data_IF_683621975080
#
_entry.id   IF_683621975080
#
_cell.length_a   1.000
_cell.length_b   1.000
_cell.length_c   1.000
_cell.angle_alpha   90.00
_cell.angle_beta   90.00
_cell.angle_gamma   90.00
#
_symmetry.space_group_name_H-M   'P 1'
#
loop_
_entity.id
_entity.type
_entity.pdbx_description
1 polymer ?
#
# COMPACT_ATOMS: atom_id res chain seq x y z
N UNK A 1 10.52 13.89 22.06
CA UNK A 1 10.47 12.47 21.95
C UNK A 1 11.45 11.52 22.73
N UNK A 2 11.16 10.45 23.21
CA UNK A 2 11.85 9.53 24.06
C UNK A 2 12.77 9.11 23.04
N UNK A 3 13.99 8.84 23.53
CA UNK A 3 15.26 8.01 22.22
C UNK A 3 15.14 7.12 22.14
N UNK A 4 13.56 6.63 21.28
CA UNK A 4 13.20 5.36 20.36
C UNK A 4 13.99 4.67 19.98
N UNK A 5 14.89 3.48 19.81
CA UNK A 5 15.53 2.65 18.69
C UNK A 5 14.63 2.25 17.93
N UNK A 6 14.84 2.94 16.33
CA UNK A 6 14.15 2.68 15.26
C UNK A 6 15.08 2.11 14.26
N UNK A 7 14.29 1.11 14.01
CA UNK A 7 14.51 -0.03 13.03
C UNK A 7 14.53 0.38 11.43
N UNK A 8 14.83 0.25 10.56
CA UNK A 8 13.70 0.60 9.22
C UNK A 8 14.51 -1.33 8.10
N UNK A 9 13.57 -2.29 8.50
CA UNK A 9 14.05 -2.96 7.21
C UNK A 9 13.64 -3.39 6.17
N UNK A 10 14.50 -2.51 4.86
CA UNK A 10 14.27 -2.48 3.17
C UNK A 10 14.72 -1.02 3.23
N UNK A 11 15.40 -0.66 2.51
CA UNK A 11 15.59 0.48 2.15
C UNK A 11 15.12 1.00 0.81
N UNK A 12 14.15 0.26 -0.12
CA UNK A 12 13.62 0.72 -1.11
C UNK A 12 12.93 2.31 -1.33
N UNK A 13 11.80 2.06 -1.90
CA UNK A 13 11.33 3.57 -1.93
C UNK A 13 10.70 4.25 -1.00
N UNK A 14 9.61 3.10 0.28
CA UNK A 14 8.87 2.99 1.20
C UNK A 14 10.09 3.34 2.49
N UNK A 15 10.99 2.51 2.56
CA UNK A 15 12.01 2.95 3.42
C UNK A 15 12.65 3.75 3.38
N UNK A 16 13.28 4.18 2.34
CA UNK A 16 13.92 5.98 2.21
C UNK A 16 12.76 6.67 2.36
N UNK A 17 11.59 6.65 1.97
CA UNK A 17 11.22 7.91 2.24
C UNK A 17 10.33 7.77 3.71
N UNK A 18 10.02 7.03 4.57
CA UNK A 18 9.45 6.81 6.19
C UNK A 18 11.08 7.22 6.80
N UNK A 19 12.53 7.14 6.52
CA UNK A 19 14.18 6.93 6.75
C UNK A 19 13.69 8.75 7.18
N UNK A 20 13.13 9.30 6.26
CA UNK A 20 13.23 10.99 6.30
C UNK A 20 12.35 11.20 7.89
N UNK A 21 11.41 10.41 8.09
CA UNK A 21 10.81 10.99 9.13
C UNK A 21 11.82 10.97 10.57
N UNK A 22 12.53 10.51 10.27
CA UNK A 22 13.63 9.77 11.98
C UNK A 22 14.93 10.73 12.03
N UNK A 23 15.03 11.19 12.94
CA UNK A 23 17.05 11.22 13.16
C UNK A 23 17.87 11.16 12.34
N UNK A 24 17.84 9.63 13.33
CA UNK A 24 18.72 8.54 13.25
C UNK A 24 18.28 7.46 13.40
N UNK A 25 17.54 6.70 12.42
CA UNK A 25 17.03 5.54 12.30
C UNK A 25 18.23 4.52 12.05
N UNK A 26 17.97 3.29 12.54
CA UNK A 26 19.26 2.07 11.75
C UNK A 26 18.70 1.72 10.59
N UNK A 27 19.34 1.69 9.76
CA UNK A 27 18.65 0.38 8.52
C UNK A 27 19.28 -0.90 8.27
N UNK A 28 18.60 -1.51 7.62
CA UNK A 28 19.35 -2.82 7.69
C UNK A 28 18.21 -3.22 5.98
N UNK A 29 19.34 -3.33 4.65
CA UNK A 29 18.72 -4.44 3.84
C UNK A 29 19.73 -4.79 3.04
N UNK A 30 19.19 -5.98 1.98
CA UNK A 30 19.72 -7.23 1.24
C UNK A 30 21.41 -6.76 0.93
N UNK A 31 21.81 -5.48 0.73
CA UNK A 31 23.29 -4.86 0.55
C UNK A 31 24.24 -4.02 1.31
N UNK A 32 23.81 -4.10 2.71
CA UNK A 32 24.24 -2.87 3.30
C UNK A 32 23.45 -2.65 4.72
N UNK A 33 24.10 -2.14 5.69
CA UNK A 33 23.16 -1.46 7.23
C UNK A 33 23.01 -2.79 8.33
N UNK A 34 23.03 -2.71 9.10
CA UNK A 34 22.62 -3.10 10.30
C UNK A 34 21.83 -3.09 11.26
N UNK A 35 21.09 -3.46 11.82
CA UNK A 35 20.70 -3.42 13.58
C UNK A 35 21.59 -3.55 14.65
N UNK A 36 21.56 -2.78 15.59
CA UNK A 36 22.79 -2.94 16.95
C UNK A 36 21.69 -2.80 17.94
N UNK A 37 22.20 -4.01 19.15
CA UNK A 37 20.86 -3.97 19.96
C UNK A 37 19.49 -4.36 19.62
N UNK A 38 18.72 -3.88 20.93
CA UNK A 38 17.69 -3.76 20.84
C UNK A 38 16.67 -2.77 20.25
N UNK A 39 15.59 -3.08 19.67
CA UNK A 39 14.82 -1.92 18.72
C UNK A 39 13.70 -1.63 19.52
N UNK A 40 13.29 -0.15 19.90
CA UNK A 40 12.00 -0.25 20.03
C UNK A 40 10.59 -0.57 19.18
N UNK A 41 11.35 0.11 17.96
CA UNK A 41 10.54 0.11 16.69
C UNK A 41 11.21 -0.56 15.41
N UNK A 42 10.68 -1.29 14.88
CA UNK A 42 10.78 -1.97 13.35
C UNK A 42 10.41 -1.85 12.62
N UNK A 43 10.51 -1.23 11.65
CA UNK A 43 9.44 -0.94 10.37
C UNK A 43 9.56 -1.67 9.48
N UNK A 44 8.87 -2.31 8.87
CA UNK A 44 9.24 -3.61 8.01
C UNK A 44 8.91 -3.15 6.46
N UNK A 45 9.51 -2.87 5.34
CA UNK A 45 9.87 -2.27 4.11
C UNK A 45 9.81 -3.06 2.89
N UNK A 46 10.70 -4.40 3.48
CA UNK A 46 11.16 -5.42 2.59
C UNK A 46 9.83 -5.94 1.74
N UNK A 47 10.19 -6.17 0.25
CA UNK A 47 9.03 -6.64 -0.57
C UNK A 47 8.49 -8.49 0.25
N UNK A 48 7.02 -8.58 0.04
CA UNK A 48 6.58 -9.93 0.62
C UNK A 48 7.40 -10.63 -0.97
N UNK A 49 7.55 -12.17 0.05
CA UNK A 49 8.38 -12.97 -0.51
C UNK A 49 7.94 -14.24 0.30
N UNK A 50 7.89 -15.70 -0.50
CA UNK A 50 7.98 -16.30 0.62
C UNK A 50 8.94 -16.95 1.94
N UNK A 51 9.78 -15.98 2.08
CA UNK A 51 10.89 -16.28 2.84
C UNK A 51 10.31 -14.80 4.00
N UNK A 52 9.61 -14.21 3.56
CA UNK A 52 8.84 -12.46 3.92
C UNK A 52 8.71 -12.72 5.79
N UNK A 53 7.88 -13.95 6.47
CA UNK A 53 7.71 -14.00 7.31
C UNK A 53 8.98 -14.74 8.60
N UNK A 54 10.21 -15.88 7.32
CA UNK A 54 11.26 -16.16 8.26
C UNK A 54 12.32 -14.62 8.53
N UNK A 55 12.01 -13.42 7.14
CA UNK A 55 12.65 -12.76 7.36
C UNK A 55 12.90 -12.21 8.92
N UNK A 56 11.39 -11.78 9.03
CA UNK A 56 11.08 -10.62 9.84
C UNK A 56 10.89 -11.04 11.35
N UNK A 57 10.63 -12.38 11.44
CA UNK A 57 10.90 -13.18 12.84
C UNK A 57 12.48 -13.61 13.51
N UNK A 58 13.44 -13.76 12.37
CA UNK A 58 14.12 -13.60 12.53
C UNK A 58 15.08 -12.43 13.07
N UNK A 59 14.67 -10.99 12.70
CA UNK A 59 15.06 -9.73 13.06
C UNK A 59 14.16 -9.61 14.38
N UNK A 60 13.01 -9.92 14.39
CA UNK A 60 12.19 -9.68 15.43
C UNK A 60 12.84 -10.47 17.09
N UNK A 61 13.28 -11.36 16.70
CA UNK A 61 14.22 -12.23 17.53
C UNK A 61 15.62 -11.73 17.89
N UNK A 62 16.35 -11.24 16.71
CA UNK A 62 17.87 -11.18 16.85
C UNK A 62 17.47 -9.76 18.15
N UNK A 63 16.97 -9.12 17.59
CA UNK A 63 16.82 -7.41 18.02
C UNK A 63 15.85 -6.92 19.09
N UNK A 64 15.40 -8.40 19.75
CA UNK A 64 14.24 -8.32 20.74
C UNK A 64 12.94 -7.43 20.29
N UNK A 65 12.19 -7.15 19.08
CA UNK A 65 11.74 -6.15 18.62
C UNK A 65 10.72 -5.60 19.24
N UNK A 66 10.80 -4.48 19.73
CA UNK A 66 9.01 -3.90 20.54
C UNK A 66 8.03 -3.93 19.92
N UNK A 67 7.57 -3.06 18.67
CA UNK A 67 6.94 -2.44 17.93
C UNK A 67 6.93 -3.18 16.52
N UNK A 68 6.02 -3.84 16.14
CA UNK A 68 6.50 -3.86 14.63
C UNK A 68 5.55 -3.55 13.78
N UNK A 69 5.46 -2.78 12.34
CA UNK A 69 5.00 -2.01 11.88
C UNK A 69 5.45 -2.49 10.76
N UNK A 70 4.07 -3.32 9.91
CA UNK A 70 4.55 -3.70 8.76
C UNK A 70 3.87 -2.75 7.44
N UNK A 71 4.72 -1.82 6.67
CA UNK A 71 4.24 -1.29 5.57
C UNK A 71 4.49 -1.93 4.10
N UNK A 72 4.80 -3.13 4.07
CA UNK A 72 4.85 -3.88 2.68
C UNK A 72 3.22 -4.00 2.13
N UNK A 73 3.27 -3.94 1.17
CA UNK A 73 1.93 -4.68 0.53
C UNK A 73 2.23 -6.58 0.91
N UNK A 74 1.23 -7.11 1.86
CA UNK A 74 1.63 -8.35 2.09
C UNK A 74 -0.39 -9.49 1.82
N UNK A 75 -0.01 -10.27 1.66
CA UNK A 75 -1.52 -11.77 1.69
C UNK A 75 -1.98 -11.11 2.80
N UNK A 76 -3.19 -11.53 2.83
CA UNK A 76 -4.18 -11.12 4.12
C UNK A 76 -3.78 -12.55 5.11
N UNK A 77 -4.03 -12.19 6.18
CA UNK A 77 -3.48 -12.56 7.50
C UNK A 77 -1.97 -13.26 8.02
N UNK A 78 -0.87 -12.35 7.29
CA UNK A 78 0.39 -12.30 6.95
C UNK A 78 0.77 -11.91 8.78
N UNK A 79 0.46 -10.47 9.18
CA UNK A 79 0.66 -10.21 10.30
C UNK A 79 0.23 -11.20 11.56
N UNK A 80 -1.04 -11.53 11.63
CA UNK A 80 -1.39 -12.53 12.69
C UNK A 80 -0.10 -13.57 12.66
N UNK A 81 0.46 -14.27 11.46
CA UNK A 81 1.31 -15.19 11.23
C UNK A 81 2.48 -14.85 11.49
N UNK A 82 2.72 -13.75 11.85
CA UNK A 82 4.13 -13.33 12.38
C UNK A 82 4.27 -13.77 13.86
N UNK A 83 3.14 -13.90 14.80
CA UNK A 83 2.98 -14.10 16.03
C UNK A 83 3.39 -13.31 16.91
N UNK A 84 3.55 -12.08 16.99
CA UNK A 84 4.45 -11.27 17.28
C UNK A 84 3.08 -10.35 17.90
N UNK A 85 2.73 -10.25 19.32
CA UNK A 85 1.55 -9.52 20.09
C UNK A 85 1.20 -8.19 19.61
N UNK A 86 2.74 -7.33 19.54
CA UNK A 86 2.86 -6.07 19.28
C UNK A 86 3.07 -5.52 17.72
N UNK A 87 2.82 -6.83 16.77
CA UNK A 87 2.86 -6.32 15.01
C UNK A 87 1.39 -5.82 14.79
N UNK A 88 1.67 -5.10 13.57
CA UNK A 88 0.45 -4.14 13.34
C UNK A 88 0.76 -4.06 11.60
N UNK A 89 -0.30 -4.33 10.79
CA UNK A 89 0.16 -3.81 9.39
C UNK A 89 -0.70 -2.38 9.15
N UNK A 90 -0.26 -1.76 8.43
CA UNK A 90 -0.12 -0.38 8.09
C UNK A 90 0.61 -0.33 6.66
N UNK A 91 -0.05 0.07 5.84
CA UNK A 91 0.69 -0.17 4.37
C UNK A 91 0.79 1.48 4.00
N UNK A 92 1.57 1.48 2.97
CA UNK A 92 2.13 2.90 2.35
C UNK A 92 0.98 3.68 1.14
N UNK A 93 0.16 4.66 1.18
CA UNK A 93 -0.60 5.09 0.13
C UNK A 93 0.30 6.60 -0.13
N UNK A 94 0.04 6.56 -1.84
CA UNK A 94 0.48 7.27 -2.56
C UNK A 94 1.35 6.79 -3.78
N UNK A 95 1.91 7.49 -4.50
CA UNK A 95 2.77 7.20 -5.47
C UNK A 95 4.16 7.90 -5.53
N UNK A 96 5.12 6.79 -6.12
CA UNK A 96 7.04 7.50 -6.45
C UNK A 96 6.98 8.50 -7.40
N UNK A 97 7.72 9.60 -7.23
CA UNK A 97 8.70 9.70 -6.26
C UNK A 97 8.44 10.27 -5.05
N UNK A 98 6.97 10.73 -4.80
CA UNK A 98 6.76 11.66 -3.60
C UNK A 98 6.04 10.95 -2.26
N UNK A 99 6.84 9.78 -2.24
CA UNK A 99 6.60 8.90 -1.22
C UNK A 99 6.08 9.65 0.50
N UNK A 100 7.30 10.50 0.73
CA UNK A 100 7.30 11.05 1.77
C UNK A 100 5.97 12.33 2.06
N UNK A 101 5.67 13.02 0.90
CA UNK A 101 4.79 14.12 0.65
C UNK A 101 3.32 13.16 0.86
N UNK A 102 3.26 11.74 0.49
CA UNK A 102 2.22 10.92 0.36
C UNK A 102 1.71 10.42 1.97
N UNK A 103 3.07 10.27 2.80
CA UNK A 103 2.83 9.91 4.04
C UNK A 103 2.13 11.36 4.55
N UNK A 104 2.91 12.23 4.74
CA UNK A 104 1.91 13.56 5.42
C UNK A 104 0.62 13.53 4.87
N UNK A 105 0.12 13.98 3.68
CA UNK A 105 -1.34 13.89 3.20
C UNK A 105 -2.20 12.73 3.39
N UNK A 106 -2.27 11.29 3.04
CA UNK A 106 -2.92 10.90 3.50
C UNK A 106 -3.15 10.14 5.11
N UNK A 107 -4.39 9.44 5.32
CA UNK A 107 -4.78 8.89 6.83
C UNK A 107 -3.76 7.43 6.48
N UNK A 108 -2.28 7.43 7.33
CA UNK A 108 -2.09 5.92 8.00
C UNK A 108 -2.71 5.21 8.21
N UNK A 109 -3.71 4.08 7.77
CA UNK A 109 -4.68 2.89 8.67
C UNK A 109 -3.24 2.43 9.24
N UNK A 110 -4.29 1.83 10.60
CA UNK A 110 -3.33 0.62 11.48
C UNK A 110 -4.56 -0.40 11.68
N UNK A 111 -3.90 -1.70 10.96
CA UNK A 111 -4.97 -2.38 11.30
C UNK A 111 -3.96 -3.60 12.56
N UNK A 112 -4.27 -3.54 13.61
CA UNK A 112 -4.14 -4.47 15.08
C UNK A 112 -4.51 -4.95 15.85
N UNK A 113 -4.45 -6.59 15.80
CA UNK A 113 -5.57 -7.52 16.48
C UNK A 113 -5.45 -7.28 17.82
N UNK A 114 -3.99 -6.74 18.34
CA UNK A 114 -4.59 -6.82 19.65
C UNK A 114 -4.27 -5.05 19.70
N UNK A 115 -5.07 -4.19 20.58
CA UNK A 115 -5.49 -2.82 20.61
C UNK A 115 -4.32 -2.25 21.20
N UNK A 116 -3.80 -2.57 22.39
CA UNK A 116 -2.27 -2.10 22.90
C UNK A 116 -1.21 -1.80 21.95
N UNK A 117 -0.86 -3.00 21.15
CA UNK A 117 -0.41 -2.75 19.56
C UNK A 117 -0.68 -1.30 19.08
N UNK A 118 -2.21 -1.31 18.30
CA UNK A 118 -2.63 -0.23 17.71
C UNK A 118 -2.29 1.32 18.08
N UNK A 119 -2.60 0.91 19.61
CA UNK A 119 -2.47 2.42 20.33
C UNK A 119 -1.01 3.05 20.48
N UNK A 120 -0.14 1.88 20.34
CA UNK A 120 1.52 2.21 20.34
C UNK A 120 2.10 2.49 19.37
N UNK A 121 1.18 1.98 18.09
CA UNK A 121 1.81 2.25 16.49
C UNK A 121 1.03 3.93 16.34
N UNK A 122 0.26 4.18 16.62
CA UNK A 122 -0.92 5.06 16.54
C UNK A 122 -0.34 6.75 17.01
N UNK A 123 0.04 6.25 18.75
CA UNK A 123 1.20 7.14 19.15
C UNK A 123 2.35 7.33 18.15
N UNK A 124 2.83 6.64 17.98
CA UNK A 124 4.42 6.64 17.18
C UNK A 124 3.96 7.24 15.93
N UNK A 125 2.85 7.80 15.11
CA UNK A 125 2.62 7.92 13.62
C UNK A 125 2.32 9.62 14.38
N UNK A 126 1.83 10.00 15.58
CA UNK A 126 1.35 11.03 15.80
C UNK A 126 2.63 12.14 16.51
N UNK A 127 3.86 11.08 16.60
CA UNK A 127 4.97 11.88 17.16
C UNK A 127 5.86 12.05 15.92
N UNK A 128 5.34 11.57 15.01
CA UNK A 128 6.16 11.91 13.56
C UNK A 128 5.13 12.95 12.83
N UNK A 129 3.99 13.34 13.10
CA UNK A 129 3.06 13.95 12.69
C UNK A 129 2.47 13.55 11.37
N UNK A 130 2.01 12.40 11.69
CA UNK A 130 1.46 11.24 10.25
C UNK A 130 0.12 11.51 10.83
N UNK A 131 -1.02 11.71 10.26
CA UNK A 131 -2.24 11.23 10.10
C UNK A 131 -2.70 9.81 10.10
N UNK A 132 -3.29 9.12 11.42
CA UNK A 132 -3.07 7.92 11.20
C UNK A 132 -5.04 7.78 11.75
N UNK A 133 -5.32 6.07 11.07
CA UNK A 133 -6.45 6.13 12.30
C UNK A 133 -6.20 4.40 12.37
N UNK A 134 -6.62 3.83 13.73
CA UNK A 134 -6.54 2.35 14.25
C UNK A 134 -8.01 1.68 13.76
N UNK A 135 -7.81 0.75 13.25
CA UNK A 135 -8.85 -0.32 12.42
C UNK A 135 -8.46 -1.65 13.26
N UNK A 136 -9.80 -2.29 13.66
CA UNK A 136 -9.85 -3.74 14.24
C UNK A 136 -9.17 -4.61 13.07
N UNK A 137 -8.45 -5.65 14.02
CA UNK A 137 -7.86 -6.36 12.74
C UNK A 137 -6.54 -6.54 11.90
N UNK A 138 -5.21 -6.61 11.65
CA UNK A 138 -4.61 -6.56 10.55
C UNK A 138 -4.77 -7.06 9.35
N UNK A 139 -5.93 -8.24 9.30
CA UNK A 139 -6.33 -8.58 8.31
C UNK A 139 -6.82 -7.18 7.50
N UNK A 140 -7.53 -6.20 7.93
CA UNK A 140 -8.74 -5.15 7.36
C UNK A 140 -7.94 -4.55 6.42
N UNK A 141 -6.50 -4.26 7.26
CA UNK A 141 -5.70 -3.32 6.59
C UNK A 141 -4.75 -3.83 5.44
N UNK A 142 -4.64 -5.21 5.51
CA UNK A 142 -3.37 -6.07 4.87
C UNK A 142 -4.74 -6.21 3.09
N UNK A 143 -5.97 -6.39 3.48
CA UNK A 143 -7.38 -6.53 2.47
C UNK A 143 -7.26 -5.24 1.93
N UNK A 144 -7.60 -3.84 2.36
CA UNK A 144 -7.49 -3.18 1.89
C UNK A 144 -6.60 -2.55 1.19
N UNK A 145 -5.53 -2.83 1.47
CA UNK A 145 -4.38 -2.31 0.39
C UNK A 145 -4.24 -2.84 -0.86
N UNK A 146 -4.94 -4.27 -1.14
CA UNK A 146 -5.05 -5.23 -2.05
C UNK A 146 -6.26 -4.85 -2.99
N UNK A 147 -7.10 -4.93 -2.40
CA UNK A 147 -8.25 -4.10 -3.35
C UNK A 147 -8.44 -2.82 -3.59
N UNK A 148 -7.48 -1.63 -2.89
CA UNK A 148 -7.49 -0.16 -2.93
C UNK A 148 -6.98 0.25 -4.71
N UNK A 149 -5.61 -1.13 -4.55
CA UNK A 149 -4.88 -1.28 -6.16
C UNK A 149 -5.99 -1.64 -6.59
N UNK A 150 -6.81 -2.80 -6.87
CA UNK A 150 -7.08 -3.78 -7.65
C UNK A 150 -7.87 -2.74 -8.27
N UNK A 151 -9.12 -2.09 -7.46
CA UNK A 151 -9.84 -0.92 -8.14
C UNK A 151 -9.50 0.08 -8.72
N UNK A 152 -8.28 0.70 -8.62
CA UNK A 152 -7.58 1.30 -9.82
C UNK A 152 -7.11 0.47 -10.97
N UNK A 153 -6.51 -0.73 -10.76
CA UNK A 153 -6.39 -1.52 -11.69
C UNK A 153 -7.82 -2.02 -12.55
N UNK A 154 -8.70 -2.12 -12.32
CA UNK A 154 -9.76 -2.28 -13.00
C UNK A 154 -10.66 -0.71 -13.65
N UNK A 155 -10.33 0.37 -12.80
CA UNK A 155 -10.60 1.18 -13.64
C UNK A 155 -9.85 1.55 -14.88
N UNK A 156 -8.22 1.21 -14.58
CA UNK A 156 -7.56 1.43 -15.96
C UNK A 156 -7.77 0.16 -17.45
N UNK A 157 -8.30 -1.23 -16.88
CA UNK A 157 -8.87 -2.05 -17.55
C UNK A 157 -9.81 -1.47 -18.32
N UNK A 158 -10.95 -0.54 -17.74
CA UNK A 158 -12.01 -0.48 -18.56
C UNK A 158 -12.05 0.68 -19.33
N UNK A 159 -10.69 1.35 -19.28
CA UNK A 159 -10.40 2.38 -20.51
C UNK A 159 -10.08 1.48 -21.44
N UNK A 160 -9.27 0.84 -20.96
CA UNK A 160 -8.42 -0.34 -22.30
C UNK A 160 -9.91 -0.66 -23.27
N UNK A 161 -10.90 -1.17 -22.28
CA UNK A 161 -11.81 -1.77 -22.86
C UNK A 161 -12.59 -0.43 -24.19
N UNK A 162 -12.98 0.64 -23.19
CA UNK A 162 -13.63 1.84 -23.90
C UNK A 162 -12.84 2.18 -24.80
N UNK A 163 -11.60 1.84 -25.10
CA UNK A 163 -10.52 2.59 -26.26
C UNK A 163 -10.83 1.51 -27.37
N UNK A 164 -10.77 0.34 -27.07
CA UNK A 164 -10.65 -0.62 -28.30
C UNK A 164 -12.37 -0.06 -28.63
N UNK A 165 -13.42 -0.14 -28.05
CA UNK A 165 -14.71 0.57 -28.63
C UNK A 165 -14.51 1.12 -29.24
N UNK A 166 -14.35 2.81 -28.75
CA UNK A 166 -13.67 3.60 -29.59
C UNK A 166 -12.94 3.39 -30.97
N UNK A 167 -12.47 2.70 -30.93
CA UNK A 167 -11.73 2.72 -32.48
C UNK A 167 -12.23 1.67 -33.62
N UNK A 168 -13.24 0.60 -32.51
CA UNK A 168 -14.36 -0.53 -33.34
C UNK A 168 -15.36 0.38 -34.27
N UNK A 169 -15.60 1.22 -33.34
CA UNK A 169 -16.46 2.65 -33.39
C UNK A 169 -16.06 3.99 -34.33
N UNK A 170 -15.24 3.97 -34.98
CA UNK A 170 -13.90 5.18 -35.47
C UNK A 170 -14.29 6.44 -34.77
N UNK A 171 -15.01 6.55 -33.58
CA UNK A 171 -15.13 7.66 -32.47
C UNK A 171 -13.81 7.77 -31.46
N UNK A 172 -13.73 9.02 -31.34
CA UNK A 172 -12.51 9.63 -30.43
C UNK A 172 -12.55 9.06 -28.84
N UNK A 173 -11.68 8.84 -28.42
CA UNK A 173 -11.39 7.87 -27.09
C UNK A 173 -11.96 9.36 -26.27
N UNK A 174 -11.27 10.70 -26.55
CA UNK A 174 -11.06 11.89 -25.39
C UNK A 174 -12.23 12.27 -25.31
N UNK A 175 -13.52 12.55 -26.61
CA UNK A 175 -14.89 12.67 -26.53
C UNK A 175 -15.47 11.88 -25.49
N UNK A 176 -15.46 10.71 -25.58
CA UNK A 176 -16.06 9.13 -24.77
C UNK A 176 -15.84 9.74 -23.37
N UNK A 177 -14.36 8.81 -23.14
CA UNK A 177 -14.12 8.93 -21.88
C UNK A 177 -13.29 10.08 -20.94
N UNK A 178 -12.62 11.11 -21.30
CA UNK A 178 -12.07 12.45 -21.40
C UNK A 178 -12.78 13.42 -20.82
N UNK A 179 -13.14 13.99 -21.73
CA UNK A 179 -13.95 14.57 -21.75
C UNK A 179 -15.86 14.63 -21.28
N UNK A 180 -15.71 13.35 -21.86
CA UNK A 180 -17.52 13.07 -21.02
C UNK A 180 -17.29 12.32 -19.44
N UNK A 181 -16.12 12.05 -18.86
CA UNK A 181 -16.17 11.79 -17.67
C UNK A 181 -15.72 13.34 -16.97
N UNK A 182 -14.82 14.46 -17.37
CA UNK A 182 -14.97 15.86 -16.68
C UNK A 182 -15.87 16.49 -16.73
N UNK A 183 -17.04 16.49 -17.61
CA UNK A 183 -18.08 16.99 -17.94
C UNK A 183 -19.19 16.60 -16.63
N UNK A 184 -19.17 15.17 -16.40
CA UNK A 184 -19.85 14.65 -15.89
C UNK A 184 -19.41 14.54 -14.28
N UNK A 185 -18.21 14.91 -13.54
CA UNK A 185 -17.79 14.77 -12.67
C UNK A 185 -18.07 16.30 -12.09
N UNK A 186 -17.71 17.32 -13.11
CA UNK A 186 -18.65 18.78 -12.47
C UNK A 186 -19.45 19.22 -11.99
N UNK A 187 -20.36 18.21 -12.94
CA UNK A 187 -22.21 18.44 -12.64
C UNK A 187 -22.25 17.72 -11.69
N UNK A 188 -21.89 16.75 -10.68
CA UNK A 188 -21.69 15.82 -9.97
C UNK A 188 -21.07 16.54 -8.75
N UNK A 189 -19.86 17.58 -8.93
CA UNK A 189 -19.43 17.99 -7.86
C UNK A 189 -20.73 19.94 -7.35
N UNK A 190 -21.09 20.28 -8.36
CA UNK A 190 -21.70 20.76 -8.03
C UNK A 190 -23.24 20.61 -7.61
N UNK A 191 -23.70 19.24 -7.76
CA UNK A 191 -25.26 18.69 -7.12
C UNK A 191 -24.56 17.52 -5.44
N UNK A 192 -22.96 18.41 -5.32
CA UNK A 192 -22.73 17.85 -4.04
C UNK A 192 -22.72 16.29 -3.65
N UNK A 193 -22.34 15.73 -4.83
CA UNK A 193 -22.79 14.48 -4.86
C UNK A 193 -21.38 13.63 -5.36
N UNK A 194 -20.82 13.53 -4.20
CA UNK A 194 -19.24 13.60 -3.88
C UNK A 194 -18.89 12.06 -4.44
N UNK A 195 -19.99 11.05 -4.24
CA UNK A 195 -19.50 9.57 -3.84
C UNK A 195 -19.74 8.70 -5.33
N UNK A 196 -20.39 9.74 -6.50
CA UNK A 196 -20.36 9.05 -7.35
C UNK A 196 -19.14 9.69 -8.78
N UNK A 197 -18.33 10.60 -8.34
CA UNK A 197 -17.01 11.35 -8.97
C UNK A 197 -16.45 10.14 -9.69
N UNK A 198 -15.76 10.30 -10.57
CA UNK A 198 -14.93 8.62 -11.24
C UNK A 198 -13.73 9.18 -11.88
N UNK A 199 -13.15 8.22 -11.36
CA UNK A 199 -11.23 8.84 -11.96
C UNK A 199 -11.17 8.68 -13.67
N UNK A 200 -10.89 10.12 -13.90
CA UNK A 200 -10.79 10.29 -15.15
C UNK A 200 -8.93 9.56 -15.73
N UNK A 201 -9.02 8.82 -16.44
CA UNK A 201 -8.14 7.89 -16.76
C UNK A 201 -7.82 7.55 -18.41
N UNK A 202 -6.80 6.98 -18.78
CA UNK A 202 -6.15 7.04 -20.25
C UNK A 202 -6.16 5.28 -20.49
N UNK A 203 -6.19 4.87 -21.77
CA UNK A 203 -5.79 3.12 -21.62
C UNK A 203 -4.34 3.30 -21.65
N UNK A 204 -3.92 1.92 -21.07
CA UNK A 204 -2.34 1.74 -21.28
C UNK A 204 -2.00 1.49 -21.97
N UNK A 205 -0.34 2.30 -22.02
CA UNK A 205 0.53 2.49 -23.36
C UNK A 205 1.24 1.28 -23.28
N UNK A 206 0.12 -0.17 -24.21
CA UNK A 206 0.85 -1.46 -23.80
C UNK A 206 0.50 -1.89 -22.71
N UNK A 207 0.70 -2.46 -21.33
CA UNK A 207 0.78 -3.17 -20.14
C UNK A 207 0.24 -2.21 -19.52
N UNK A 208 -0.24 -2.63 -18.05
CA UNK A 208 -0.37 -1.83 -17.10
C UNK A 208 0.70 -1.65 -16.41
N UNK A 209 1.41 -0.39 -15.97
CA UNK A 209 2.77 -0.33 -15.45
C UNK A 209 2.84 -0.30 -14.08
N UNK A 210 4.19 -0.13 -13.35
CA UNK A 210 4.18 0.09 -11.97
C UNK A 210 4.00 -0.92 -11.01
N UNK A 211 4.24 -0.57 -10.07
CA UNK A 211 4.91 -2.11 -8.78
C UNK A 211 4.09 -2.41 -7.92
N UNK A 212 2.85 -2.01 -8.03
CA UNK A 212 1.14 -2.06 -7.61
C UNK A 212 0.24 -2.82 -8.05
N UNK A 213 -0.12 -2.79 -8.84
CA UNK A 213 -1.14 -3.05 -9.34
C UNK A 213 -1.47 -4.13 -9.99
N UNK A 214 -0.22 -5.00 -10.73
CA UNK A 214 -0.31 -6.50 -11.23
C UNK A 214 0.22 -7.24 -10.04
N UNK A 215 1.53 -7.10 -9.50
CA UNK A 215 2.10 -7.59 -8.10
C UNK A 215 0.80 -7.72 -7.47
N UNK A 216 -0.35 -6.92 -7.17
CA UNK A 216 -1.19 -7.12 -5.75
C UNK A 216 -2.36 -8.23 -6.17
N UNK A 217 -2.50 -7.28 -7.59
CA UNK A 217 -3.78 -8.60 -8.26
C UNK A 217 -3.17 -10.12 -8.24
N UNK A 218 -1.93 -10.14 -8.44
CA UNK A 218 -1.86 -11.72 -8.49
C UNK A 218 -1.25 -12.41 -6.67
N UNK A 219 -1.15 -11.73 -5.89
CA UNK A 219 -1.48 -11.85 -4.69
C UNK A 219 -2.49 -12.38 -4.50
N UNK A 220 -3.99 -11.56 -5.02
CA UNK A 220 -5.57 -11.97 -4.66
C UNK A 220 -5.71 -13.22 -4.84
N UNK A 221 -4.64 -12.83 -6.31
CA UNK A 221 -5.40 -14.61 -7.60
C UNK A 221 -4.58 -15.54 -6.65
N UNK A 222 -3.44 -15.53 -6.29
CA UNK A 222 -3.07 -16.47 -5.74
C UNK A 222 -3.45 -17.29 -4.27
N UNK A 223 -4.07 -16.26 -3.41
CA UNK A 223 -4.77 -16.21 -2.17
C UNK A 223 -6.19 -16.53 -2.05
N UNK A 224 -6.77 -16.11 -3.46
CA UNK A 224 -8.41 -16.26 -3.28
C UNK A 224 -9.13 -17.09 -4.34
N UNK A 225 -8.03 -17.45 -5.68
CA UNK A 225 -8.24 -17.88 -6.65
C UNK A 225 -8.69 -17.10 -7.87
N UNK A 226 -8.98 -17.72 -8.82
CA UNK A 226 -9.48 -16.56 -10.09
C UNK A 226 -10.69 -16.20 -10.17
N UNK A 227 -10.28 -14.63 -10.18
CA UNK A 227 -11.40 -13.86 -10.23
C UNK A 227 -11.95 -12.67 -12.04
N UNK A 228 -12.87 -12.61 -12.87
CA UNK A 228 -13.06 -12.19 -13.82
C UNK A 228 -12.72 -10.80 -13.60
N UNK A 229 -12.95 -9.92 -12.38
CA UNK A 229 -11.92 -8.20 -11.97
C UNK A 229 -10.26 -8.88 -12.95
N UNK A 230 -9.92 -10.05 -11.56
CA UNK A 230 -8.54 -9.89 -11.67
C UNK A 230 -7.90 -10.06 -13.38
N UNK A 231 -8.66 -11.30 -13.72
CA UNK A 231 -8.22 -11.46 -14.80
C UNK A 231 -8.52 -10.34 -16.19
N UNK A 232 -9.14 -9.34 -15.80
CA UNK A 232 -9.59 -8.16 -16.56
C UNK A 232 -8.53 -7.31 -16.11
N UNK A 233 -7.81 -7.24 -15.12
CA UNK A 233 -6.77 -6.47 -15.07
C UNK A 233 -5.42 -7.09 -15.60
N UNK A 234 -4.70 -8.39 -15.58
CA UNK A 234 -4.17 -9.36 -15.83
C UNK A 234 -3.97 -9.39 -17.11
N UNK A 235 -4.94 -9.52 -17.74
CA UNK A 235 -4.74 -9.25 -19.53
C UNK A 235 -4.17 -8.57 -20.04
N UNK A 236 -3.66 -7.41 -19.16
CA UNK A 236 -2.82 -6.22 -19.42
C UNK A 236 -1.51 -6.08 -19.10
N UNK A 237 -1.48 -7.38 -18.41
CA UNK A 237 0.19 -7.64 -17.89
C UNK A 237 1.15 -8.39 -19.37
N UNK A 238 2.63 -7.58 -19.27
CA UNK A 238 3.36 -8.14 -20.41
C UNK A 238 3.37 -9.55 -20.09
#
# INVERSE_FOLDING_TARGET
MKNKKIGILGMGEIGQALAQFYKNPQTQDLKGGKFEGDLDILNVCIPYSQDFLKTVREVIKKHNAGLVIIHSTVPVGTTQKLNHRFAVHSPVRGVHPNLHKGLKTFVKFIGADFAGAGRLASEHFDELGIKNEVWYKSASTELFKLLDTTYYGMAIAFHAYADKLCQENKVNFDNVMTRGNHTYNQGYWELKRYDVIRPVLFPPEGAIGGHCILPNSLLLKKQFGDDPILQSILRHSK
#
